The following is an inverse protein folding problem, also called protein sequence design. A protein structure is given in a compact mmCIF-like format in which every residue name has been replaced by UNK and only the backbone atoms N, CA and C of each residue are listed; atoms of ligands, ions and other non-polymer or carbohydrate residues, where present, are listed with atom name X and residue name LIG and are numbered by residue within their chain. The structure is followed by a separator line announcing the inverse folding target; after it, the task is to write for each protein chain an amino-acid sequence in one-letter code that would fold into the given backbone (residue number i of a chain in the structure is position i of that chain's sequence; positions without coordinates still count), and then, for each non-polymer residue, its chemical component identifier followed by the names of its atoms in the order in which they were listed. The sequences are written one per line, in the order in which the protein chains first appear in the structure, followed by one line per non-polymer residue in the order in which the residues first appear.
data_IF_679862254295
#
_entry.id   IF_679862254295
#
_cell.length_a   1.000
_cell.length_b   1.000
_cell.length_c   1.000
_cell.angle_alpha   90.00
_cell.angle_beta   90.00
_cell.angle_gamma   90.00
#
_symmetry.space_group_name_H-M   'P 1'
#
loop_
_entity.id
_entity.type
_entity.pdbx_description
1 polymer ?
#
# COMPACT_ATOMS: atom_id res chain seq x y z
N UNK A 1 19.45 -28.10 8.63
CA UNK A 1 17.69 -27.55 8.35
C UNK A 1 17.73 -27.72 6.72
N UNK A 2 16.92 -29.07 6.63
CA UNK A 2 16.79 -29.49 5.42
C UNK A 2 16.57 -28.50 4.27
N UNK A 3 16.35 -27.74 2.78
CA UNK A 3 16.15 -27.39 2.08
C UNK A 3 14.61 -27.81 1.72
N UNK A 4 13.39 -27.65 2.24
CA UNK A 4 12.03 -27.93 2.02
C UNK A 4 12.38 -28.18 0.14
N UNK A 5 11.22 -29.29 -0.20
CA UNK A 5 11.55 -28.94 -1.86
C UNK A 5 10.51 -28.69 -2.52
N UNK A 6 9.88 -27.41 -1.87
CA UNK A 6 8.74 -26.54 -2.28
C UNK A 6 9.70 -24.94 -2.55
N UNK A 7 10.70 -25.38 -3.47
CA UNK A 7 11.36 -24.20 -3.84
C UNK A 7 11.99 -24.12 -5.22
N UNK A 8 11.60 -25.14 -5.80
CA UNK A 8 12.13 -25.22 -7.70
C UNK A 8 11.17 -24.94 -8.29
N UNK A 9 10.57 -23.68 -8.51
CA UNK A 9 9.04 -22.88 -9.73
C UNK A 9 9.76 -23.62 -11.07
N UNK A 10 10.75 -24.02 -11.63
CA UNK A 10 11.15 -24.83 -12.81
C UNK A 10 10.89 -26.05 -12.81
N UNK A 11 10.27 -26.89 -11.60
CA UNK A 11 10.30 -28.29 -11.28
C UNK A 11 8.40 -28.01 -11.11
N UNK A 12 8.07 -27.17 -10.55
CA UNK A 12 6.69 -26.75 -11.15
C UNK A 12 6.03 -26.23 -12.16
N UNK A 13 7.03 -25.71 -13.08
CA UNK A 13 6.45 -25.62 -14.64
C UNK A 13 6.74 -26.47 -15.29
N UNK A 14 7.47 -27.39 -15.32
CA UNK A 14 7.92 -28.58 -15.98
C UNK A 14 6.78 -29.64 -16.11
N UNK A 15 6.24 -29.69 -14.10
CA UNK A 15 4.88 -30.63 -14.05
C UNK A 15 3.56 -30.26 -14.38
N UNK A 16 3.56 -28.92 -14.47
CA UNK A 16 2.64 -28.53 -15.29
C UNK A 16 1.99 -28.48 -16.33
N UNK A 17 3.28 -28.33 -17.75
CA UNK A 17 3.16 -28.84 -18.98
C UNK A 17 2.35 -30.17 -18.95
N UNK A 18 2.65 -31.05 -18.41
CA UNK A 18 1.80 -32.78 -18.66
C UNK A 18 0.77 -33.10 -17.78
N UNK A 19 0.47 -32.52 -16.86
CA UNK A 19 -1.12 -32.18 -16.25
C UNK A 19 -1.89 -32.49 -16.91
N UNK A 20 -3.19 -32.66 -16.38
CA UNK A 20 -4.41 -32.20 -17.01
C UNK A 20 -5.23 -31.48 -16.23
N UNK A 21 -6.29 -31.11 -16.83
CA UNK A 21 -7.46 -29.89 -16.46
C UNK A 21 -7.63 -30.01 -14.46
N UNK A 22 -7.95 -31.47 -14.39
CA UNK A 22 -7.92 -31.76 -13.00
C UNK A 22 -6.84 -31.80 -12.06
N UNK A 23 -5.27 -32.69 -13.11
CA UNK A 23 -4.16 -32.24 -12.30
C UNK A 23 -3.81 -31.15 -11.91
N UNK A 24 -3.68 -29.85 -12.73
CA UNK A 24 -3.55 -28.56 -12.30
C UNK A 24 -4.44 -27.87 -11.23
N UNK A 25 -5.57 -28.06 -11.36
CA UNK A 25 -6.40 -27.70 -10.27
C UNK A 25 -6.28 -28.14 -8.79
N UNK A 26 -5.93 -29.69 -8.92
CA UNK A 26 -5.42 -30.12 -7.01
C UNK A 26 -4.22 -29.17 -7.12
N UNK A 27 -3.17 -29.88 -8.05
CA UNK A 27 -2.00 -29.19 -7.61
C UNK A 27 -2.26 -28.03 -7.13
N UNK A 28 -2.77 -26.89 -8.19
CA UNK A 28 -3.06 -25.28 -7.47
C UNK A 28 -3.30 -25.39 -5.88
N UNK A 29 -4.42 -26.32 -5.82
CA UNK A 29 -5.46 -26.10 -4.18
C UNK A 29 -4.26 -26.67 -3.15
N UNK A 30 -3.54 -27.74 -3.65
CA UNK A 30 -3.05 -28.35 -2.45
C UNK A 30 -1.40 -27.44 -2.45
N UNK A 31 -0.76 -26.52 -3.52
CA UNK A 31 0.18 -25.67 -2.70
C UNK A 31 -0.67 -24.44 -2.16
N UNK A 32 -1.64 -23.93 -2.78
CA UNK A 32 -2.29 -22.89 -1.92
C UNK A 32 -2.35 -23.40 -0.44
N UNK A 33 -2.90 -24.66 0.25
CA UNK A 33 -2.75 -24.99 1.61
C UNK A 33 -2.09 -25.25 2.05
N UNK A 34 -0.82 -25.94 1.50
CA UNK A 34 1.00 -25.50 2.09
C UNK A 34 1.32 -24.17 2.35
N UNK A 35 0.32 -22.85 1.98
CA UNK A 35 1.08 -21.62 1.76
C UNK A 35 2.09 -21.74 0.76
N UNK A 36 2.33 -22.32 -0.06
CA UNK A 36 2.83 -22.38 -1.51
C UNK A 36 2.45 -21.08 -2.80
N UNK A 37 1.86 -20.19 -2.66
CA UNK A 37 1.34 -19.43 -3.56
C UNK A 37 2.06 -19.40 -4.37
N UNK A 38 2.87 -19.81 -5.12
CA UNK A 38 3.75 -19.27 -6.21
C UNK A 38 3.75 -20.56 -7.30
N UNK A 39 3.88 -21.56 -6.13
CA UNK A 39 3.75 -23.20 -6.62
C UNK A 39 2.32 -22.83 -7.43
N UNK A 40 1.11 -22.52 -6.51
CA UNK A 40 -0.16 -22.23 -6.96
C UNK A 40 -0.35 -21.34 -7.89
N UNK A 41 0.49 -20.00 -8.06
CA UNK A 41 -0.20 -19.52 -9.42
C UNK A 41 0.20 -19.84 -10.74
N UNK A 42 1.58 -20.60 -10.53
CA UNK A 42 2.39 -21.35 -11.92
C UNK A 42 1.06 -22.88 -12.93
N UNK A 43 0.49 -23.48 -11.58
CA UNK A 43 -0.19 -24.36 -11.87
C UNK A 43 -1.99 -23.69 -12.54
N UNK A 44 -2.23 -22.76 -11.50
CA UNK A 44 -3.74 -21.83 -11.63
C UNK A 44 -3.21 -21.30 -12.97
N UNK A 45 -2.19 -20.39 -13.34
CA UNK A 45 -1.88 -19.97 -14.42
C UNK A 45 -1.79 -20.51 -15.74
N UNK A 46 -1.26 -21.78 -15.62
CA UNK A 46 -1.69 -22.88 -16.66
C UNK A 46 -3.23 -23.42 -16.76
N UNK A 47 -3.43 -23.87 -15.80
CA UNK A 47 -5.32 -24.11 -15.61
C UNK A 47 -5.66 -23.35 -16.72
N UNK A 48 -5.90 -21.63 -15.89
CA UNK A 48 -6.66 -20.72 -16.91
C UNK A 48 -6.15 -20.40 -18.48
N UNK A 49 -4.62 -20.73 -18.77
CA UNK A 49 -4.19 -20.38 -20.22
C UNK A 49 -5.70 -21.94 -20.82
N UNK A 50 -5.53 -22.80 -20.26
CA UNK A 50 -6.38 -23.86 -21.18
C UNK A 50 -7.98 -23.48 -20.83
N UNK A 51 -8.48 -23.34 -19.47
CA UNK A 51 -9.70 -22.96 -19.64
C UNK A 51 -9.94 -21.48 -18.49
N UNK A 52 -10.04 -20.19 -19.41
CA UNK A 52 -10.39 -19.30 -18.87
C UNK A 52 -11.30 -19.39 -17.96
N UNK A 53 -11.45 -18.72 -16.36
CA UNK A 53 -13.01 -18.48 -15.52
C UNK A 53 -12.88 -17.88 -14.87
N UNK A 54 -13.97 -16.83 -14.75
CA UNK A 54 -13.83 -16.01 -13.90
C UNK A 54 -13.68 -15.98 -12.77
N UNK A 55 -14.08 -17.50 -11.68
CA UNK A 55 -13.59 -17.58 -10.54
C UNK A 55 -12.38 -18.03 -10.31
N UNK A 56 -11.41 -18.40 -11.43
CA UNK A 56 -9.95 -19.07 -11.36
C UNK A 56 -9.45 -17.28 -11.23
N UNK A 57 -9.46 -16.82 -12.60
CA UNK A 57 -9.24 -15.30 -12.55
C UNK A 57 -9.06 -14.50 -11.23
N UNK A 58 -10.10 -14.65 -10.46
CA UNK A 58 -10.46 -13.81 -9.25
C UNK A 58 -9.51 -14.44 -8.26
N UNK A 59 -9.28 -16.12 -8.04
CA UNK A 59 -8.20 -16.80 -7.15
C UNK A 59 -6.79 -16.26 -7.64
N UNK A 60 -6.51 -16.54 -8.80
CA UNK A 60 -4.87 -15.90 -8.99
C UNK A 60 -5.06 -14.60 -9.11
N UNK A 61 -5.59 -13.55 -9.14
CA UNK A 61 -5.45 -12.28 -8.81
C UNK A 61 -5.57 -11.77 -7.21
N UNK A 62 -5.73 -12.94 -6.23
CA UNK A 62 -5.96 -12.90 -5.12
C UNK A 62 -4.04 -13.47 -4.83
N UNK A 63 -3.90 -14.47 -5.40
CA UNK A 63 -2.41 -15.07 -5.28
C UNK A 63 -1.39 -14.21 -5.49
N UNK A 64 -1.90 -13.32 -7.05
CA UNK A 64 -0.91 -12.09 -7.43
C UNK A 64 -0.85 -11.16 -6.53
N UNK A 65 -1.82 -10.41 -5.87
CA UNK A 65 -1.73 -9.89 -4.80
C UNK A 65 -0.84 -10.53 -3.44
N UNK A 66 -1.19 -12.07 -3.35
CA UNK A 66 -0.18 -12.25 -2.05
C UNK A 66 1.15 -12.26 -2.09
N UNK A 67 1.36 -12.09 -3.73
CA UNK A 67 2.58 -12.29 -4.31
C UNK A 67 3.39 -10.84 -4.19
N UNK A 68 2.26 -10.18 -4.41
CA UNK A 68 2.99 -8.55 -4.95
C UNK A 68 3.05 -8.14 -5.85
N UNK A 69 2.81 -9.25 -7.17
CA UNK A 69 2.67 -9.19 -8.35
C UNK A 69 1.66 -8.38 -8.94
N UNK A 70 1.55 -7.33 -8.80
CA UNK A 70 0.33 -5.82 -9.06
C UNK A 70 -0.55 -5.78 -10.28
N UNK A 71 0.46 -5.66 -10.85
CA UNK A 71 0.11 -5.77 -12.38
C UNK A 71 -0.17 -6.43 -12.84
N UNK A 72 0.30 -7.82 -12.49
CA UNK A 72 0.28 -9.08 -13.51
C UNK A 72 -1.52 -9.32 -12.67
N UNK A 73 -1.63 -9.22 -11.54
CA UNK A 73 -3.38 -9.68 -11.54
C UNK A 73 -4.02 -8.18 -12.21
N UNK A 74 -3.60 -7.36 -12.00
CA UNK A 74 -5.19 -6.10 -13.00
C UNK A 74 -4.88 -6.51 -14.11
N UNK A 75 -4.02 -6.98 -15.43
CA UNK A 75 -3.98 -7.43 -16.57
C UNK A 75 -4.50 -9.16 -16.56
N UNK A 76 -4.35 -9.65 -15.48
CA UNK A 76 -5.34 -10.93 -15.31
C UNK A 76 -7.06 -10.71 -15.33
N UNK A 77 -7.09 -9.75 -14.52
CA UNK A 77 -8.64 -9.96 -14.28
C UNK A 77 -9.26 -8.92 -15.32
N UNK A 78 -8.38 -8.29 -16.32
CA UNK A 78 -8.32 -7.14 -16.99
C UNK A 78 -9.25 -8.51 -18.20
N UNK A 79 -8.45 -9.56 -18.30
CA UNK A 79 -8.71 -10.60 -19.61
C UNK A 79 -10.58 -11.51 -19.27
N UNK A 80 -10.79 -11.38 -17.80
CA UNK A 80 -12.17 -11.99 -18.04
C UNK A 80 -13.74 -11.32 -17.68
N UNK A 81 -13.42 -10.09 -18.47
CA UNK A 81 -14.25 -8.29 -17.86
C UNK A 81 -15.52 -9.18 -17.38
N UNK A 82 -16.19 -9.08 -16.63
CA UNK A 82 -17.75 -9.45 -16.38
C UNK A 82 -18.24 -8.20 -16.21
N UNK A 83 -19.37 -8.20 -16.82
CA UNK A 83 -20.26 -7.01 -17.43
C UNK A 83 -20.37 -5.90 -16.06
N UNK A 84 -19.77 -4.75 -16.15
CA UNK A 84 -19.45 -3.53 -14.56
C UNK A 84 -20.20 -3.98 -13.58
N UNK A 85 -22.26 -4.29 -13.75
CA UNK A 85 -22.90 -4.41 -13.27
C UNK A 85 -22.74 -5.76 -12.63
N UNK A 86 -22.46 -6.95 -12.76
CA UNK A 86 -22.33 -8.28 -12.43
C UNK A 86 -21.64 -8.31 -11.02
N UNK A 87 -20.93 -7.98 -11.27
CA UNK A 87 -19.24 -8.19 -10.66
C UNK A 87 -18.63 -7.26 -9.96
N UNK A 88 -19.89 -6.24 -9.00
CA UNK A 88 -18.77 -5.24 -8.69
C UNK A 88 -17.76 -5.31 -7.40
N UNK A 89 -17.49 -6.78 -6.88
CA UNK A 89 -16.38 -7.40 -5.78
C UNK A 89 -15.31 -7.18 -7.06
N UNK A 90 -14.87 -7.70 -8.25
CA UNK A 90 -14.16 -8.20 -9.06
C UNK A 90 -13.44 -6.68 -9.63
N UNK A 91 -14.20 -6.35 -10.10
CA UNK A 91 -13.96 -4.42 -10.48
C UNK A 91 -13.27 -3.59 -9.42
N UNK A 92 -13.39 -3.45 -8.12
CA UNK A 92 -13.19 -3.58 -6.91
C UNK A 92 -11.38 -3.53 -6.45
N UNK A 93 -11.17 -4.92 -6.87
CA UNK A 93 -9.93 -5.86 -6.73
C UNK A 93 -9.51 -5.65 -7.68
N UNK A 94 -10.01 -5.61 -9.19
CA UNK A 94 -9.16 -5.02 -10.52
C UNK A 94 -8.64 -3.23 -9.89
N UNK A 95 -9.39 -2.02 -9.25
CA UNK A 95 -9.21 -0.62 -9.22
C UNK A 95 -8.42 -0.95 -7.69
N UNK A 96 -8.33 -2.00 -7.05
CA UNK A 96 -7.30 -2.25 -5.86
C UNK A 96 -5.78 -2.38 -6.53
N UNK A 97 -6.01 -3.53 -7.22
CA UNK A 97 -4.71 -3.90 -7.94
C UNK A 97 -4.00 -3.12 -8.59
N UNK A 98 -4.83 -2.16 -9.42
CA UNK A 98 -4.22 -1.27 -10.04
C UNK A 98 -3.60 0.31 -9.59
N UNK A 99 -3.96 0.62 -8.26
CA UNK A 99 -3.87 1.60 -7.21
C UNK A 99 -2.43 0.80 -6.91
N UNK A 100 -2.73 -0.86 -6.39
CA UNK A 100 -0.93 -1.21 -6.00
C UNK A 100 0.01 -0.82 -6.64
N UNK A 101 -0.84 -1.30 -8.27
CA UNK A 101 0.51 -1.05 -9.48
C UNK A 101 1.39 0.05 -9.63
N UNK A 102 0.67 1.12 -8.55
CA UNK A 102 1.05 2.72 -8.92
C UNK A 102 0.54 3.26 -10.41
N UNK A 103 -0.63 2.24 -11.20
CA UNK A 103 -1.05 3.16 -12.69
C UNK A 103 -2.12 3.52 -12.14
N UNK A 104 -2.21 4.83 -12.52
CA UNK A 104 -2.88 6.03 -11.81
C UNK A 104 -4.39 5.93 -12.73
N UNK A 105 -3.54 5.99 -13.84
CA UNK A 105 -4.44 6.07 -14.98
C UNK A 105 -5.55 4.77 -15.24
N UNK A 106 -5.36 3.58 -15.15
CA UNK A 106 -5.97 2.15 -14.84
C UNK A 106 -7.11 2.60 -13.67
N UNK A 107 -6.18 2.82 -12.48
CA UNK A 107 -6.91 3.26 -11.20
C UNK A 107 -8.14 4.03 -11.55
N UNK A 108 -7.68 5.31 -11.58
CA UNK A 108 -9.15 6.30 -11.87
C UNK A 108 -10.16 5.82 -12.64
N UNK A 109 -10.02 5.18 -13.82
CA UNK A 109 -10.89 4.71 -14.51
C UNK A 109 -11.82 3.70 -13.68
N UNK A 110 -11.13 2.67 -13.19
CA UNK A 110 -11.62 1.06 -12.59
C UNK A 110 -12.43 1.68 -11.47
N UNK A 111 -11.76 2.41 -10.62
CA UNK A 111 -12.60 3.14 -9.36
C UNK A 111 -13.79 3.84 -9.73
N UNK A 112 -13.73 4.69 -10.71
CA UNK A 112 -14.86 5.65 -11.39
C UNK A 112 -16.02 4.41 -11.45
N UNK A 113 -15.65 2.76 -11.99
CA UNK A 113 -16.41 1.98 -12.60
C UNK A 113 -17.40 1.58 -11.01
N UNK A 114 -16.39 1.23 -10.07
CA UNK A 114 -16.78 0.80 -8.70
C UNK A 114 -17.43 1.76 -8.11
N UNK A 115 -17.50 3.17 -8.44
CA UNK A 115 -18.62 4.15 -7.48
C UNK A 115 -19.72 3.78 -8.80
N UNK A 116 -20.12 3.81 -10.12
CA UNK A 116 -21.00 3.44 -11.06
C UNK A 116 -21.53 2.38 -11.01
N UNK A 117 -20.78 1.34 -10.21
CA UNK A 117 -21.56 -0.23 -10.55
C UNK A 117 -22.51 -0.46 -8.81
N UNK A 118 -21.84 0.68 -8.02
CA UNK A 118 -22.31 0.18 -6.19
C UNK A 118 -23.26 1.41 -5.62
N UNK A 119 -24.59 1.10 -5.32
CA UNK A 119 -25.66 1.44 -5.33
C UNK A 119 -24.81 2.88 -3.97
N UNK A 120 -24.32 2.12 -2.98
CA UNK A 120 -23.56 2.86 -2.01
C UNK A 120 -22.54 2.57 -1.60
N UNK A 121 -21.65 3.66 -2.46
CA UNK A 121 -19.82 3.32 -2.05
C UNK A 121 -19.41 3.83 -0.61
N UNK A 122 -19.09 2.90 -0.11
CA UNK A 122 -18.41 3.32 1.07
C UNK A 122 -17.40 4.47 0.93
N UNK A 123 -17.09 5.19 1.92
CA UNK A 123 -16.06 6.33 1.63
C UNK A 123 -14.31 6.12 1.28
N UNK A 124 -14.23 4.63 1.19
CA UNK A 124 -13.37 4.23 1.30
C UNK A 124 -12.68 4.18 -0.47
N UNK A 125 -13.70 4.23 -1.36
CA UNK A 125 -13.93 3.79 -3.12
C UNK A 125 -14.00 5.58 -3.46
N UNK A 126 -14.50 6.04 -2.57
CA UNK A 126 -14.83 7.29 -3.18
C UNK A 126 -13.08 8.12 -2.92
N UNK A 127 -12.95 8.04 -1.74
CA UNK A 127 -11.06 8.31 -1.26
C UNK A 127 -9.85 7.95 -2.40
N UNK A 128 -10.53 6.98 -2.70
CA UNK A 128 -9.49 6.00 -3.90
C UNK A 128 -9.69 6.85 -5.40
N UNK A 129 -10.98 6.63 -5.37
CA UNK A 129 -11.33 7.60 -6.77
C UNK A 129 -11.15 8.83 -6.83
N UNK A 130 -11.39 9.56 -5.89
CA UNK A 130 -10.46 11.23 -6.03
C UNK A 130 -9.18 11.05 -5.92
N UNK A 131 -8.38 10.24 -5.56
CA UNK A 131 -7.12 10.36 -5.98
C UNK A 131 -6.18 9.58 -5.97
N UNK A 132 -6.72 9.04 -7.06
CA UNK A 132 -6.62 8.03 -8.61
C UNK A 132 -6.82 9.05 -9.64
N UNK A 133 -7.66 10.26 -9.66
CA UNK A 133 -8.02 11.11 -10.47
C UNK A 133 -6.55 12.22 -10.25
N UNK A 134 -6.80 12.38 -9.14
CA UNK A 134 -6.44 13.50 -8.82
C UNK A 134 -4.70 13.01 -9.16
N UNK A 135 -4.02 11.73 -9.35
CA UNK A 135 -2.43 11.20 -8.98
C UNK A 135 -2.39 11.12 -10.80
N UNK A 136 -3.55 11.17 -11.67
CA UNK A 136 -3.60 11.18 -12.77
C UNK A 136 -4.01 12.16 -13.56
N UNK A 137 -3.85 13.46 -13.06
CA UNK A 137 -3.64 14.69 -13.38
C UNK A 137 -5.31 14.96 -13.42
N UNK A 138 -5.76 14.32 -13.31
CA UNK A 138 -7.70 15.07 -13.34
C UNK A 138 -8.17 15.47 -12.36
N UNK A 139 -8.02 16.70 -12.21
CA UNK A 139 -8.39 17.06 -10.77
C UNK A 139 -9.67 18.04 -10.91
N UNK A 140 -10.20 18.26 -12.43
CA UNK A 140 -11.62 18.21 -12.63
C UNK A 140 -12.34 17.09 -12.75
N UNK A 141 -12.20 16.24 -13.26
CA UNK A 141 -12.96 14.92 -12.59
C UNK A 141 -13.10 14.42 -11.18
N UNK A 142 -12.25 14.48 -10.81
CA UNK A 142 -11.90 14.51 -9.05
C UNK A 142 -13.05 15.38 -8.34
N UNK A 143 -13.18 17.08 -8.84
CA UNK A 143 -14.24 17.50 -8.31
C UNK A 143 -15.47 17.15 -8.50
N UNK A 144 -15.77 16.78 -9.68
CA UNK A 144 -17.28 15.91 -10.13
C UNK A 144 -17.10 14.66 -8.87
N UNK A 145 -16.72 13.80 -8.47
CA UNK A 145 -16.74 12.72 -7.93
C UNK A 145 -16.90 13.18 -6.69
N UNK A 146 -16.45 14.83 -6.03
CA UNK A 146 -16.44 14.98 -4.79
C UNK A 146 -17.86 15.71 -4.47
N UNK A 147 -17.99 16.61 -5.38
CA UNK A 147 -19.76 17.01 -5.35
C UNK A 147 -20.86 15.99 -5.67
N UNK A 148 -20.38 14.76 -6.93
CA UNK A 148 -21.67 13.95 -6.89
C UNK A 148 -21.23 12.86 -5.49
N UNK A 149 -20.56 12.71 -4.61
CA UNK A 149 -20.46 12.02 -2.99
C UNK A 149 -20.14 12.89 -2.32
N UNK A 150 -20.69 13.96 -2.23
CA UNK A 150 -20.56 15.26 -0.94
C UNK A 150 -21.18 14.53 0.36
N UNK A 151 -22.40 13.88 0.26
CA UNK A 151 -23.08 13.83 1.24
C UNK A 151 -22.56 12.11 2.10
N UNK A 152 -22.29 11.35 1.14
CA UNK A 152 -21.60 10.22 2.03
C UNK A 152 -20.32 10.51 2.37
N UNK A 153 -19.18 11.19 1.45
CA UNK A 153 -18.38 11.94 2.30
C UNK A 153 -18.43 12.62 3.74
N UNK A 154 -19.62 13.39 3.56
CA UNK A 154 -19.82 14.45 4.77
C UNK A 154 -20.41 13.18 5.79
N UNK A 155 -20.78 12.34 5.86
CA UNK A 155 -21.45 11.21 6.46
C UNK A 155 -20.65 10.47 7.28
N UNK A 156 -19.61 10.05 6.57
CA UNK A 156 -18.06 9.08 6.77
C UNK A 156 -17.34 10.03 7.55
N UNK A 157 -16.73 11.25 7.37
CA UNK A 157 -15.60 12.17 7.46
C UNK A 157 -16.01 13.33 7.85
N UNK A 158 -16.86 13.96 8.28
CA UNK A 158 -17.23 15.24 8.63
C UNK A 158 -17.98 16.25 7.43
N UNK A 159 -18.09 17.46 7.76
CA UNK A 159 -17.86 18.61 6.60
C UNK A 159 -16.42 19.04 6.07
N UNK A 160 -15.76 19.11 7.41
CA UNK A 160 -14.46 19.72 7.91
C UNK A 160 -13.22 18.87 6.52
N UNK A 161 -13.56 17.62 6.66
CA UNK A 161 -13.00 16.93 5.46
C UNK A 161 -13.67 16.93 4.25
N UNK A 162 -14.73 17.12 4.20
CA UNK A 162 -15.08 17.33 2.34
C UNK A 162 -14.51 18.36 2.14
N UNK A 163 -14.84 19.20 2.70
CA UNK A 163 -13.97 20.85 2.54
C UNK A 163 -12.47 20.65 2.31
N UNK A 164 -11.83 19.77 3.01
CA UNK A 164 -10.74 19.96 3.00
C UNK A 164 -10.01 18.96 1.85
N UNK A 165 -10.80 17.72 1.40
CA UNK A 165 -10.64 17.24 0.18
C UNK A 165 -10.72 18.06 -1.03
N UNK A 166 -11.77 18.82 -1.03
CA UNK A 166 -12.60 19.41 -2.30
C UNK A 166 -11.27 20.65 -2.75
N UNK A 167 -10.98 21.57 -1.55
CA UNK A 167 -10.08 21.91 -1.60
C UNK A 167 -8.65 21.87 -2.56
N UNK A 168 -8.36 20.27 -1.96
CA UNK A 168 -7.38 19.50 -2.12
C UNK A 168 -5.77 20.48 -2.09
N UNK A 169 -5.04 20.45 -2.84
CA UNK A 169 -3.62 20.88 -2.58
C UNK A 169 -3.81 22.88 -2.60
N UNK A 170 -4.48 23.05 -3.07
CA UNK A 170 -4.70 24.25 -3.51
C UNK A 170 -5.15 25.18 -2.25
N UNK A 171 -6.17 24.80 -1.61
CA UNK A 171 -6.50 25.61 -0.28
C UNK A 171 -5.49 25.36 0.87
N UNK A 172 -4.23 24.65 0.95
CA UNK A 172 -3.24 24.46 1.64
C UNK A 172 -2.52 25.91 1.75
N UNK A 173 -2.35 26.35 3.28
CA UNK A 173 -1.58 27.30 3.41
C UNK A 173 0.10 27.63 3.25
N UNK A 174 0.46 26.44 2.43
CA UNK A 174 1.55 27.07 2.45
C UNK A 174 2.09 25.32 1.15
N UNK A 175 2.95 25.70 0.55
CA UNK A 175 3.77 24.87 -0.26
C UNK A 175 4.20 23.43 0.71
N UNK A 176 2.88 22.56 0.35
CA UNK A 176 3.93 20.83 1.45
C UNK A 176 4.76 20.50 1.09
N UNK A 177 5.69 19.93 1.99
CA UNK A 177 7.14 19.51 1.75
C UNK A 177 7.09 18.51 0.74
N UNK A 178 8.11 18.38 -0.42
CA UNK A 178 8.31 17.69 -1.71
C UNK A 178 8.42 16.44 -1.21
N UNK A 179 8.69 15.85 -0.11
CA UNK A 179 8.88 14.24 0.90
C UNK A 179 8.71 14.09 2.20
N UNK A 180 7.91 13.65 2.78
CA UNK A 180 7.58 13.55 4.13
C UNK A 180 7.49 12.26 4.47
N UNK A 181 7.44 11.39 5.49
CA UNK A 181 7.41 9.92 6.43
C UNK A 181 6.97 10.70 7.89
N UNK A 182 5.25 9.58 7.11
CA UNK A 182 4.47 9.75 8.26
C UNK A 182 4.39 8.03 8.66
N UNK A 183 4.54 8.09 9.92
CA UNK A 183 5.16 6.32 10.88
C UNK A 183 4.77 6.72 11.73
N UNK A 184 4.51 5.06 12.20
CA UNK A 184 3.63 4.75 14.02
C UNK A 184 3.08 3.56 13.78
N UNK A 185 3.36 2.68 15.04
CA UNK A 185 2.55 1.43 14.91
C UNK A 185 1.56 1.01 13.95
N UNK A 186 0.96 -0.51 14.59
CA UNK A 186 0.30 -0.90 14.04
C UNK A 186 -0.93 -0.54 14.95
N UNK A 187 -2.51 0.00 14.24
CA UNK A 187 -3.17 0.57 14.69
C UNK A 187 -3.48 1.90 14.88
N UNK A 188 -2.36 2.66 14.83
CA UNK A 188 -2.81 4.30 14.72
C UNK A 188 -3.03 5.00 13.49
N UNK A 189 -3.79 4.39 12.62
CA UNK A 189 -4.08 5.00 11.50
C UNK A 189 -3.86 5.35 10.29
N UNK A 190 -2.63 5.10 10.06
CA UNK A 190 -1.60 5.44 9.11
C UNK A 190 -2.20 5.44 8.09
N UNK A 191 -2.65 4.27 7.39
CA UNK A 191 -3.41 3.83 6.01
C UNK A 191 -4.29 4.58 6.21
N UNK A 192 -5.47 5.06 6.98
CA UNK A 192 -6.45 5.63 6.38
C UNK A 192 -6.20 7.13 6.62
N UNK A 193 -5.16 8.20 7.47
CA UNK A 193 -4.53 9.18 7.13
C UNK A 193 -3.99 8.77 5.18
N UNK A 194 -3.01 8.25 4.97
CA UNK A 194 -2.45 7.80 3.93
C UNK A 194 -3.78 7.93 2.51
N UNK A 195 -4.94 7.52 2.83
CA UNK A 195 -5.95 7.54 1.97
C UNK A 195 -6.75 8.64 1.31
N UNK A 196 -6.50 9.78 2.61
CA UNK A 196 -7.28 11.01 2.96
C UNK A 196 -5.93 12.48 2.40
N UNK A 197 -4.87 11.90 2.51
CA UNK A 197 -3.86 12.78 2.00
C UNK A 197 -3.74 12.58 0.61
N UNK A 198 -3.82 11.51 -0.08
CA UNK A 198 -3.90 11.25 -1.56
C UNK A 198 -4.95 11.49 -1.62
N UNK A 199 -6.11 11.39 -1.21
CA UNK A 199 -7.40 12.57 -2.06
C UNK A 199 -7.45 13.73 -1.80
N UNK A 200 -6.46 14.55 -1.24
CA UNK A 200 -6.19 15.68 -0.86
C UNK A 200 -5.13 16.17 -2.31
N UNK A 201 -3.93 15.70 -2.74
CA UNK A 201 -3.00 15.38 -3.69
C UNK A 201 -2.32 14.94 -3.66
N UNK A 202 -1.63 14.24 -2.42
CA UNK A 202 -0.39 14.11 -2.06
C UNK A 202 -0.39 12.76 -2.67
N UNK A 203 1.01 12.36 -3.28
CA UNK A 203 1.40 10.88 -4.00
C UNK A 203 1.84 10.17 -2.34
N UNK A 204 1.07 8.74 -2.50
CA UNK A 204 1.57 7.93 -1.19
C UNK A 204 2.04 6.79 -1.86
N UNK A 205 3.63 6.92 -1.16
CA UNK A 205 4.22 5.79 -0.73
C UNK A 205 4.00 4.59 0.57
N UNK A 206 3.37 3.40 0.19
CA UNK A 206 2.98 2.28 1.39
C UNK A 206 4.57 2.41 1.60
N UNK A 207 5.26 2.40 2.23
CA UNK A 207 6.82 1.81 2.86
C UNK A 207 6.36 0.50 3.14
N UNK A 208 5.53 0.06 4.06
CA UNK A 208 5.12 -1.03 4.25
C UNK A 208 5.06 -2.22 3.06
N UNK A 209 4.21 -1.98 2.17
CA UNK A 209 3.75 -2.80 0.72
C UNK A 209 5.76 -2.65 0.32
N UNK A 210 5.81 -1.31 0.01
CA UNK A 210 7.39 -1.45 -0.96
C UNK A 210 8.74 -2.16 -0.08
N UNK A 211 8.64 -1.93 1.09
CA UNK A 211 9.54 -2.78 2.20
C UNK A 211 9.48 -4.11 2.33
N UNK A 212 7.92 -4.46 2.88
CA UNK A 212 7.47 -5.59 2.74
C UNK A 212 7.17 -6.50 1.91
N UNK A 213 7.49 -6.11 0.77
CA UNK A 213 7.90 -7.19 -0.85
C UNK A 213 9.00 -7.62 -0.42
N UNK A 214 9.86 -7.37 0.44
CA UNK A 214 11.29 -8.17 0.68
C UNK A 214 11.43 -8.81 2.13
N UNK A 215 11.14 -7.89 2.62
CA UNK A 215 10.88 -8.18 4.54
C UNK A 215 10.37 -9.17 4.85
N UNK A 216 10.70 -10.62 4.50
CA UNK A 216 10.51 -11.69 5.11
C UNK A 216 11.42 -12.31 5.01
N UNK A 217 11.91 -12.82 5.76
CA UNK A 217 13.46 -13.79 5.65
C UNK A 217 12.70 -15.19 5.19
N UNK A 218 13.35 -15.51 4.05
CA UNK A 218 13.58 -16.97 2.98
C UNK A 218 12.43 -17.17 2.57
N UNK A 219 11.21 -16.43 2.19
CA UNK A 219 10.08 -17.38 1.77
C UNK A 219 9.00 -16.96 0.36
N UNK A 220 8.84 -15.41 0.32
CA UNK A 220 7.79 -14.56 -0.57
C UNK A 220 7.95 -13.61 -1.15
N UNK A 221 8.99 -12.86 -1.32
CA UNK A 221 9.07 -12.01 -1.84
C UNK A 221 9.30 -11.71 -3.63
N UNK A 222 8.21 -10.83 -4.20
CA UNK A 222 7.78 -10.49 -5.65
C UNK A 222 8.91 -10.79 -6.23
N UNK A 223 10.19 -9.63 -6.24
CA UNK A 223 11.36 -9.68 -6.81
C UNK A 223 11.46 -11.58 -7.27
N UNK A 224 12.05 -12.69 -6.04
CA UNK A 224 11.92 -13.84 -6.40
C UNK A 224 11.02 -14.47 -7.62
N UNK A 225 9.93 -13.79 -6.97
CA UNK A 225 9.18 -14.61 -8.05
C UNK A 225 9.59 -13.99 -9.80
N UNK A 226 9.33 -12.61 -10.05
CA UNK A 226 9.83 -12.28 -11.08
C UNK A 226 10.79 -12.87 -11.76
N UNK A 227 11.96 -12.88 -10.98
CA UNK A 227 13.68 -13.59 -11.06
C UNK A 227 13.02 -15.31 -11.55
N UNK A 228 12.56 -15.65 -10.47
CA UNK A 228 12.16 -17.04 -11.03
C UNK A 228 11.45 -17.55 -12.19
N UNK A 229 10.86 -16.15 -12.88
CA UNK A 229 10.07 -16.77 -14.36
C UNK A 229 10.94 -16.22 -15.17
N UNK A 230 11.91 -15.42 -14.97
CA UNK A 230 12.98 -14.54 -15.90
C UNK A 230 14.33 -14.69 -15.74
N UNK A 231 15.00 -14.86 -14.64
CA UNK A 231 16.52 -15.21 -14.45
C UNK A 231 16.32 -16.09 -13.36
N UNK A 232 16.59 -17.16 -13.41
CA UNK A 232 16.51 -18.00 -12.00
C UNK A 232 18.26 -18.22 -11.09
N UNK A 233 19.34 -17.40 -11.91
CA UNK A 233 20.55 -17.56 -11.11
C UNK A 233 20.19 -15.94 -10.12
N UNK A 234 19.73 -14.90 -10.90
CA UNK A 234 19.79 -13.93 -10.15
C UNK A 234 19.00 -13.95 -9.05
N UNK A 235 17.98 -15.08 -8.73
CA UNK A 235 17.46 -15.02 -7.39
C UNK A 235 18.42 -15.65 -6.49
N UNK A 236 19.38 -16.72 -6.75
CA UNK A 236 20.63 -16.74 -5.89
C UNK A 236 21.44 -15.95 -4.76
N UNK A 237 21.24 -14.89 -5.95
CA UNK A 237 23.00 -13.57 -5.76
C UNK A 237 22.33 -12.24 -5.05
N UNK A 238 20.52 -12.29 -4.43
CA UNK A 238 20.31 -11.24 -3.66
C UNK A 238 20.91 -10.20 -2.59
N UNK A 239 21.69 -9.46 -2.65
CA UNK A 239 21.94 -8.70 -1.59
C UNK A 239 20.73 -7.43 -0.99
N UNK A 240 20.62 -7.81 0.30
CA UNK A 240 20.02 -6.96 1.29
C UNK A 240 19.76 -5.20 0.75
N UNK A 241 20.60 -4.78 -0.07
CA UNK A 241 20.43 -3.45 -0.59
C UNK A 241 19.43 -2.72 -1.27
N UNK A 242 18.45 -4.12 -1.93
CA UNK A 242 17.51 -3.81 -3.30
C UNK A 242 16.35 -3.15 -2.49
N UNK A 243 15.99 -3.20 -1.42
CA UNK A 243 14.46 -2.57 -0.63
C UNK A 243 14.92 -1.72 -0.70
N UNK A 244 16.26 -0.63 -0.04
CA UNK A 244 16.59 0.97 -0.44
C UNK A 244 16.25 0.94 -1.70
N UNK A 245 16.73 0.25 -2.50
CA UNK A 245 16.91 1.02 -3.74
C UNK A 245 15.53 1.26 -4.55
N UNK A 246 14.64 0.36 -4.57
CA UNK A 246 13.07 0.21 -4.46
C UNK A 246 12.15 1.60 -3.96
N UNK A 247 12.69 1.79 -2.57
CA UNK A 247 11.88 2.49 -1.37
C UNK A 247 13.10 4.10 -2.62
N UNK A 248 13.73 4.27 -2.83
CA UNK A 248 14.23 5.31 -3.92
C UNK A 248 13.67 5.36 -4.78
N UNK A 249 13.39 4.69 -5.46
CA UNK A 249 12.72 4.35 -6.78
C UNK A 249 11.52 4.58 -6.99
N UNK A 250 10.61 4.18 -6.05
CA UNK A 250 9.05 4.60 -5.53
C UNK A 250 9.02 6.24 -5.06
N UNK A 251 10.13 6.82 -4.68
CA UNK A 251 10.15 7.83 -4.14
C UNK A 251 10.07 8.78 -5.19
N UNK A 252 11.46 8.67 -6.27
CA UNK A 252 11.92 9.35 -7.43
C UNK A 252 10.91 9.78 -8.22
N UNK A 253 10.48 8.20 -8.62
CA UNK A 253 8.64 8.00 -9.62
C UNK A 253 8.22 8.99 -8.91
N UNK A 254 7.71 9.15 -7.72
CA UNK A 254 6.67 9.91 -6.96
C UNK A 254 6.80 11.34 -7.58
N UNK A 255 8.10 11.96 -6.72
CA UNK A 255 8.65 12.93 -6.98
C UNK A 255 8.44 13.47 -8.48
N UNK A 256 9.18 12.84 -9.54
CA UNK A 256 8.66 13.14 -10.76
C UNK A 256 7.45 13.22 -11.20
N UNK A 257 6.70 13.52 -10.41
CA UNK A 257 5.01 13.95 -10.85
C UNK A 257 4.89 15.38 -10.67
N UNK A 258 5.85 16.19 -9.95
CA UNK A 258 5.53 17.39 -9.77
C UNK A 258 4.81 17.67 -8.27
N UNK A 259 4.44 16.67 -7.42
CA UNK A 259 3.83 16.35 -6.41
C UNK A 259 4.33 16.11 -5.28
N UNK A 260 3.60 17.07 -4.01
CA UNK A 260 4.34 16.60 -2.46
C UNK A 260 3.96 14.37 -2.36
N UNK A 261 4.80 14.07 -1.59
CA UNK A 261 4.89 12.42 -1.34
C UNK A 261 5.10 12.54 0.18
N UNK A 262 4.06 11.66 0.43
CA UNK A 262 4.08 11.30 1.80
C UNK A 262 4.64 9.90 1.81
N UNK A 263 5.70 9.40 2.57
CA UNK A 263 5.97 7.94 2.63
C UNK A 263 5.24 7.15 4.23
N UNK A 264 3.97 6.24 3.64
CA UNK A 264 3.70 5.84 4.61
C UNK A 264 4.18 4.53 5.21
N UNK A 265 4.43 4.17 6.65
CA UNK A 265 4.95 3.11 7.27
C UNK A 265 5.16 3.04 8.70
N UNK A 266 5.14 1.71 8.96
CA UNK A 266 5.82 1.30 10.59
C UNK A 266 7.20 2.14 11.16
N UNK A 267 6.66 2.31 12.12
CA UNK A 267 8.18 3.46 13.01
C UNK A 267 9.01 2.06 13.53
N UNK A 268 10.67 2.57 13.08
CA UNK A 268 11.81 1.48 13.58
C UNK A 268 12.97 1.70 13.07
N UNK A 269 13.56 0.67 13.49
CA UNK A 269 15.05 0.03 12.72
C UNK A 269 15.09 0.66 11.52
N UNK A 270 14.17 -0.10 10.37
CA UNK A 270 13.40 -0.18 9.40
C UNK A 270 13.77 1.27 8.79
N UNK A 271 12.35 2.27 9.49
CA UNK A 271 12.72 3.25 8.88
C UNK A 271 13.96 4.86 8.66
N UNK A 272 14.65 4.23 9.82
CA UNK A 272 15.74 5.06 10.77
C UNK A 272 16.96 5.26 9.51
N UNK A 273 17.18 4.65 8.38
CA UNK A 273 18.41 4.87 7.61
C UNK A 273 17.52 6.02 6.48
N UNK A 274 16.22 5.90 6.39
CA UNK A 274 15.48 7.26 5.29
C UNK A 274 15.45 8.83 5.85
N UNK A 275 15.01 8.88 7.39
CA UNK A 275 15.05 9.74 8.45
C UNK A 275 15.45 10.96 8.00
N UNK A 276 16.54 11.54 8.18
CA UNK A 276 18.08 12.12 6.93
C UNK A 276 17.20 12.20 5.44
N UNK A 277 16.45 11.96 4.91
CA UNK A 277 16.19 12.18 3.59
C UNK A 277 15.12 12.77 3.32
N UNK A 278 14.14 12.92 4.07
CA UNK A 278 12.80 13.46 3.84
C UNK A 278 13.17 14.96 4.78
N UNK A 279 11.70 15.93 4.01
CA UNK A 279 11.88 16.96 5.17
C UNK A 279 11.41 17.22 6.40
N UNK A 280 10.36 15.83 6.18
CA UNK A 280 9.36 16.09 7.49
C UNK A 280 9.25 14.17 8.10
N UNK A 281 9.64 14.33 9.08
CA UNK A 281 9.32 13.27 9.81
C UNK A 281 7.74 13.04 10.78
N UNK A 282 6.89 12.86 10.34
CA UNK A 282 5.40 12.47 11.42
C UNK A 282 5.34 11.20 12.21
N UNK A 283 5.55 11.62 13.46
CA UNK A 283 4.74 9.89 14.32
C UNK A 283 3.37 10.06 14.92
N UNK A 284 2.63 9.24 14.49
CA UNK A 284 1.83 9.30 14.66
C UNK A 284 1.31 7.98 15.99
N UNK A 285 0.77 8.62 16.89
CA UNK A 285 0.89 7.68 18.53
C UNK A 285 -0.33 8.07 18.44
N UNK A 286 -1.26 6.63 19.64
CA UNK A 286 -2.31 6.75 20.07
C UNK A 286 -2.13 6.02 21.54
N UNK A 287 -3.03 6.48 22.70
CA UNK A 287 -3.10 5.80 23.59
C UNK A 287 -3.43 4.04 23.33
N UNK A 288 -2.98 3.37 24.07
CA UNK A 288 -2.75 1.53 24.21
C UNK A 288 -4.51 1.70 23.97
N UNK A 289 -5.45 1.86 25.34
CA UNK A 289 -6.29 1.87 25.25
C UNK A 289 -7.52 2.05 23.59
N UNK A 290 -7.02 2.94 22.95
CA UNK A 290 -7.60 3.28 21.45
C UNK A 290 -7.08 2.42 20.73
N UNK A 291 -5.61 2.06 20.48
CA UNK A 291 -4.75 1.01 19.63
C UNK A 291 -5.14 -0.30 19.91
N UNK A 292 -5.90 -0.84 21.17
CA UNK A 292 -6.02 -2.26 21.38
C UNK A 292 -7.25 -2.55 21.10
N UNK A 293 -8.83 -1.21 21.07
CA UNK A 293 -10.04 -1.43 19.93
C UNK A 293 -9.77 -0.93 18.54
N UNK A 294 -8.88 -0.67 18.21
CA UNK A 294 -8.92 -0.63 16.41
C UNK A 294 -8.18 -1.64 16.37
N UNK A 295 -6.82 -2.40 16.97
CA UNK A 295 -6.90 -3.84 16.50
C UNK A 295 -8.05 -5.13 16.62
N UNK A 296 -8.79 -5.03 17.67
CA UNK A 296 -10.00 -5.83 17.73
C UNK A 296 -11.10 -6.15 16.09
N UNK A 297 -11.33 -4.55 15.70
CA UNK A 297 -11.96 -4.40 14.78
C UNK A 297 -11.08 -4.74 13.35
N UNK A 298 -9.72 -5.08 13.34
CA UNK A 298 -8.75 -5.08 11.89
C UNK A 298 -9.19 -6.62 10.92
N UNK A 299 -9.99 -7.58 12.19
CA UNK A 299 -10.13 -8.77 11.69
C UNK A 299 -8.82 -9.67 11.95
N UNK A 300 -7.83 -9.44 11.98
CA UNK A 300 -6.51 -9.68 11.51
C UNK A 300 -5.86 -10.64 12.66
N UNK A 301 -5.80 -11.85 12.06
CA UNK A 301 -5.43 -13.04 13.01
C UNK A 301 -4.10 -13.05 14.33
N UNK A 302 -3.18 -11.94 13.31
CA UNK A 302 -2.33 -11.84 14.04
C UNK A 302 -1.96 -10.56 15.31
N UNK A 303 -3.25 -10.04 15.04
CA UNK A 303 -3.53 -8.71 15.62
C UNK A 303 -4.51 -8.81 17.17
N UNK A 304 -5.21 -10.31 17.13
CA UNK A 304 -6.03 -10.60 18.11
C UNK A 304 -5.70 -10.17 19.35
N UNK A 305 -6.51 -10.27 20.26
CA UNK A 305 -6.18 -10.22 21.74
C UNK A 305 -5.21 -11.49 22.15
N UNK A 306 -4.47 -11.40 22.94
CA UNK A 306 -3.29 -12.49 23.41
C UNK A 306 -2.45 -12.77 22.66
N UNK A 307 -2.45 -12.51 21.12
CA UNK A 307 -1.29 -12.90 20.11
C UNK A 307 -0.27 -11.92 20.47
N UNK A 308 1.07 -12.80 20.23
CA UNK A 308 2.10 -11.97 20.15
C UNK A 308 2.57 -10.32 19.29
N UNK A 309 1.68 -10.50 18.35
CA UNK A 309 1.29 -9.13 17.32
C UNK A 309 0.71 -8.15 18.18
N UNK A 310 0.03 -8.66 18.67
CA UNK A 310 -1.53 -7.94 19.80
C UNK A 310 -0.30 -7.33 20.63
N UNK A 311 0.24 -7.94 21.68
CA UNK A 311 1.30 -7.45 22.58
C UNK A 311 2.40 -6.21 22.17
N UNK A 312 3.04 -6.98 21.28
CA UNK A 312 4.33 -6.47 20.68
C UNK A 312 3.65 -4.62 19.83
N UNK A 313 2.04 -4.71 19.59
CA UNK A 313 1.88 -3.60 18.72
C UNK A 313 1.22 -2.56 20.06
N UNK A 314 1.05 -3.02 21.37
CA UNK A 314 0.66 -2.22 22.21
C UNK A 314 1.85 -1.38 22.73
N UNK A 315 2.72 -2.35 23.30
CA UNK A 315 4.09 -2.15 24.05
C UNK A 315 5.00 -1.09 23.13
N UNK A 316 4.56 -1.46 22.21
CA UNK A 316 5.81 -0.18 20.92
C UNK A 316 4.73 0.96 20.95
N UNK A 317 3.95 1.29 21.27
CA UNK A 317 2.72 2.35 21.47
C UNK A 317 2.72 3.41 22.45
N UNK A 318 3.24 2.54 23.21
CA UNK A 318 3.55 3.33 25.00
C UNK A 318 4.77 4.08 24.91
N UNK A 319 5.80 3.92 24.26
CA UNK A 319 6.76 4.57 23.90
C UNK A 319 6.17 5.89 22.97
N UNK A 320 5.63 6.87 23.60
CA UNK A 320 5.85 8.10 22.72
C UNK A 320 6.73 8.95 22.01
N UNK A 321 8.04 8.35 22.66
CA UNK A 321 9.06 8.81 22.52
C UNK A 321 10.11 8.42 20.91
N UNK A 322 9.31 9.43 20.17
CA UNK A 322 10.10 10.04 18.96
C UNK A 322 11.83 10.14 19.30
N UNK A 323 12.00 9.68 20.31
CA UNK A 323 13.50 10.25 20.93
C UNK A 323 14.57 9.76 19.84
N UNK A 324 15.31 10.78 19.41
CA UNK A 324 16.71 10.44 18.56
C UNK A 324 16.13 10.71 16.91
N UNK A 325 15.06 10.52 16.39
CA UNK A 325 15.03 10.64 14.85
C UNK A 325 14.28 12.57 14.19
N UNK A 326 14.29 13.27 15.72
CA UNK A 326 13.72 14.38 15.09
C UNK A 326 12.34 14.60 14.73
N UNK A 327 11.29 13.88 15.13
CA UNK A 327 9.93 13.28 14.19
C UNK A 327 8.83 14.02 14.94
N UNK A 328 7.91 14.84 14.55
CA UNK A 328 6.67 15.77 15.15
C UNK A 328 5.91 14.52 15.94
N UNK A 329 5.16 14.39 16.92
CA UNK A 329 4.36 13.31 17.57
C UNK A 329 3.34 14.10 17.41
N UNK A 330 2.00 13.54 16.84
CA UNK A 330 1.05 13.54 16.03
C UNK A 330 0.10 12.50 17.06
N UNK A 331 -1.01 13.11 17.82
CA UNK A 331 -1.76 12.56 18.15
C UNK A 331 -3.03 11.74 17.48
N UNK A 332 -3.08 10.52 17.33
CA UNK A 332 -4.07 9.38 16.30
C UNK A 332 -5.14 9.32 17.08
N UNK A 333 -5.92 9.89 17.77
CA UNK A 333 -7.05 9.48 18.51
C UNK A 333 -8.19 10.15 18.76
N UNK A 334 -8.19 11.02 17.52
CA UNK A 334 -9.01 12.09 17.04
C UNK A 334 -9.74 11.15 15.74
N UNK A 335 -10.75 12.02 14.87
CA UNK A 335 -10.97 11.85 13.43
C UNK A 335 -9.86 12.02 12.72
N UNK A 336 -9.57 11.23 11.44
CA UNK A 336 -8.63 11.17 10.67
C UNK A 336 -8.41 12.56 10.05
N UNK A 337 -9.26 12.92 9.63
CA UNK A 337 -9.70 14.39 8.77
C UNK A 337 -8.69 15.11 9.94
N UNK A 338 -9.13 15.36 11.05
CA UNK A 338 -8.05 16.57 11.91
C UNK A 338 -7.00 15.88 12.61
N UNK A 339 -6.03 14.78 12.43
CA UNK A 339 -4.85 14.04 12.25
C UNK A 339 -4.33 14.79 10.87
N UNK A 340 -5.17 14.41 9.65
CA UNK A 340 -4.54 15.44 8.47
C UNK A 340 -4.52 16.62 8.36
N UNK A 341 -4.90 17.22 9.21
CA UNK A 341 -4.89 19.12 9.26
C UNK A 341 -3.65 19.17 10.29
N UNK A 342 -3.65 18.63 11.44
CA UNK A 342 -2.08 18.77 12.35
C UNK A 342 -1.22 18.47 11.53
N UNK A 343 -1.52 17.24 10.88
CA UNK A 343 0.17 17.00 9.64
C UNK A 343 0.35 18.14 8.79
N UNK A 344 -0.73 18.95 7.81
CA UNK A 344 -0.38 19.19 7.21
C UNK A 344 -0.17 20.78 7.65
N UNK A 345 -0.25 21.33 9.15
CA UNK A 345 0.27 22.05 10.13
C UNK A 345 1.37 22.08 10.62
N UNK A 346 1.84 20.85 10.75
CA UNK A 346 3.59 20.27 11.08
C UNK A 346 3.97 20.57 10.03
N UNK A 347 4.04 20.25 8.40
CA UNK A 347 4.63 20.69 7.40
C UNK A 347 4.52 22.27 7.25
N UNK A 348 3.76 23.22 7.70
CA UNK A 348 4.06 23.93 7.68
C UNK A 348 4.91 25.24 8.82
N UNK A 349 5.12 24.39 9.87
CA UNK A 349 5.50 25.01 11.08
C UNK A 349 6.85 25.26 10.64
N UNK A 350 7.79 26.57 10.93
CA UNK A 350 8.93 26.91 10.56
C UNK A 350 9.65 26.06 11.80
N UNK A 351 11.16 25.45 11.01
CA UNK A 351 11.89 24.83 12.15
C UNK A 351 11.59 23.42 12.59
N UNK A 352 10.97 22.76 11.53
CA UNK A 352 10.66 21.34 11.95
C UNK A 352 11.40 20.53 10.64
N UNK A 353 11.89 20.98 9.54
CA UNK A 353 13.04 20.40 8.84
C UNK A 353 13.90 20.25 9.25
N UNK A 354 14.68 18.92 9.76
CA UNK A 354 15.82 18.16 9.91
C UNK A 354 17.11 19.09 9.62
N UNK A 355 17.57 19.83 10.67
CA UNK A 355 18.33 20.76 10.15
C UNK A 355 19.53 20.55 9.12
N UNK A 356 19.27 21.63 8.05
CA UNK A 356 20.63 22.31 6.90
C UNK A 356 21.77 22.45 8.39
N UNK A 357 22.04 21.24 8.93
CA UNK A 357 23.65 21.75 9.64
C UNK A 357 24.54 21.87 8.83
N UNK A 358 24.70 23.14 7.80
CA UNK A 358 26.18 23.45 7.77
C UNK A 358 27.31 22.39 7.84
N UNK A 359 27.28 22.04 6.51
CA UNK A 359 28.46 21.71 6.01
C UNK A 359 29.33 23.00 5.58
N UNK A 360 29.58 23.73 6.81
CA UNK A 360 31.06 24.64 6.80
C UNK A 360 32.25 24.27 8.07
N UNK A 361 33.00 24.08 7.62
CA UNK A 361 34.26 23.85 8.42
C UNK A 361 34.73 22.43 8.89
N UNK A 362 35.54 21.94 8.21
CA UNK A 362 36.75 21.66 8.29
C UNK A 362 37.50 21.13 7.06
N UNK A 363 37.72 22.07 5.87
CA UNK A 363 39.22 21.81 4.99
C UNK A 363 39.86 23.30 5.25
N UNK A 364 41.03 23.08 6.60
CA UNK A 364 42.16 24.07 6.38
C UNK A 364 43.18 23.34 6.68
N UNK A 365 44.60 23.26 5.78
CA UNK A 365 45.58 22.46 5.58
C UNK A 365 46.31 21.62 6.49
#
# INVERSE_FOLDING_TARGET
MQAHPGHDLGLHRARATGMDLQGLATAMTARADLGDIRAALIYGAALFARQPDAALAQRLARFHRQCRSFASGARLLSRVQPQPRECPAVLRQQAELATLAQDDSAAARLWEQVLGATREPGSYAILQAIGSLRNAGQDARAQQVIHAYADPLCAAHGPDATALIAKGLHGLPSAPPALSMITGNNGTGKTSVGHLLQAIGFRIVDADAAIGMYCRAARYSPLRFDLSQGDPQMERDIVWTWPEALFHAACSRARASGRPVAVVGGFGRVVAPFVEQVDHVIHLAAPSGVIARRLAKRNSPTHRPGTPGHTAALRRNDRLSAQGLGATPIRANQPVWQVCTDILAAFAAPGTALGQQSSASAHQP
#
